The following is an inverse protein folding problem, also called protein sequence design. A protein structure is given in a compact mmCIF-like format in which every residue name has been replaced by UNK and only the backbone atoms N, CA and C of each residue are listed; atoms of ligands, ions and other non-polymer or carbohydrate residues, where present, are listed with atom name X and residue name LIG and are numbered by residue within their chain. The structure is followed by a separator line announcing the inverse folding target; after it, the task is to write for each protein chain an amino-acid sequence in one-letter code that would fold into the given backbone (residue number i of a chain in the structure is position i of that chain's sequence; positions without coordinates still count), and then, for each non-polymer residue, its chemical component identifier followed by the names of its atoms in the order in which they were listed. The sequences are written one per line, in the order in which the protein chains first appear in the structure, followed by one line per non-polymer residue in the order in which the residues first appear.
data_IF_193410930697
#
_entry.id   IF_193410930697
#
_cell.length_a   1.000
_cell.length_b   1.000
_cell.length_c   1.000
_cell.angle_alpha   90.00
_cell.angle_beta   90.00
_cell.angle_gamma   90.00
#
_symmetry.space_group_name_H-M   'P 1'
#
loop_
_entity.id
_entity.type
_entity.pdbx_description
1 polymer ?
#
# COMPACT_ATOMS: atom_id res chain seq x y z
N UNK A 1 64.07 5.77 35.26
CA UNK A 1 63.25 4.69 36.14
C UNK A 1 61.47 5.15 35.97
N UNK A 2 61.07 4.01 35.05
CA UNK A 2 59.91 4.15 34.22
C UNK A 2 59.01 3.07 35.13
N UNK A 3 58.31 2.74 35.86
CA UNK A 3 57.60 1.58 36.36
C UNK A 3 56.30 1.75 35.59
N UNK A 4 56.45 0.59 34.41
CA UNK A 4 55.30 0.25 33.82
C UNK A 4 54.14 -0.01 34.87
N UNK A 5 53.17 0.61 34.70
CA UNK A 5 51.88 0.09 35.79
C UNK A 5 51.33 -0.89 34.55
N UNK A 6 51.26 -2.45 34.55
CA UNK A 6 50.80 -2.66 34.34
C UNK A 6 48.87 -3.13 34.54
N UNK A 7 47.95 -2.16 33.54
CA UNK A 7 46.78 -2.32 33.43
C UNK A 7 46.15 -3.65 33.52
N UNK A 8 45.35 -4.32 34.44
CA UNK A 8 45.15 -5.45 34.43
C UNK A 8 44.05 -5.42 33.88
N UNK A 9 44.10 -6.38 32.43
CA UNK A 9 42.49 -5.92 31.32
C UNK A 9 41.44 -7.09 32.33
N UNK A 10 40.49 -6.49 32.19
CA UNK A 10 39.28 -7.46 32.98
C UNK A 10 38.56 -7.87 31.84
N UNK A 11 39.23 -9.32 31.17
CA UNK A 11 37.86 -9.89 30.57
C UNK A 11 36.58 -10.21 30.45
N UNK A 12 35.74 -9.87 29.70
CA UNK A 12 33.97 -10.77 29.98
C UNK A 12 34.01 -12.07 30.12
N UNK A 13 33.23 -12.23 31.31
CA UNK A 13 33.05 -13.76 31.03
C UNK A 13 31.99 -14.58 30.25
N UNK A 14 31.92 -15.61 29.87
CA UNK A 14 31.38 -16.09 29.15
C UNK A 14 30.04 -16.59 29.18
N UNK A 15 29.38 -16.02 30.38
CA UNK A 15 28.16 -16.39 31.86
C UNK A 15 27.30 -14.90 31.32
N UNK A 16 28.43 -13.94 31.00
CA UNK A 16 28.11 -12.44 30.86
C UNK A 16 27.64 -12.23 29.11
N UNK A 17 28.00 -12.64 28.74
CA UNK A 17 27.76 -12.71 27.04
C UNK A 17 26.80 -13.46 26.74
N UNK A 18 26.48 -14.61 27.64
CA UNK A 18 25.32 -15.43 27.14
C UNK A 18 23.92 -14.60 27.90
N UNK A 19 23.81 -14.53 28.68
CA UNK A 19 22.94 -13.24 29.84
C UNK A 19 22.36 -12.27 28.49
N UNK A 20 23.64 -11.49 28.04
CA UNK A 20 23.01 -10.69 27.17
C UNK A 20 22.28 -10.98 25.53
N UNK A 21 23.11 -12.18 25.42
CA UNK A 21 22.26 -12.37 23.81
C UNK A 21 21.30 -12.59 24.04
N UNK A 22 20.86 -13.87 25.30
CA UNK A 22 19.54 -14.53 25.90
C UNK A 22 18.69 -13.15 26.10
N UNK A 23 18.33 -11.79 26.75
CA UNK A 23 17.74 -10.92 26.96
C UNK A 23 17.52 -10.57 25.44
N UNK A 24 18.42 -9.84 24.41
CA UNK A 24 18.29 -9.58 23.17
C UNK A 24 17.45 -9.99 22.57
N UNK A 25 17.36 -11.67 22.29
CA UNK A 25 16.75 -12.52 21.62
C UNK A 25 15.52 -12.52 22.34
N UNK A 26 15.08 -12.39 23.35
CA UNK A 26 13.85 -12.25 23.80
C UNK A 26 12.97 -10.28 23.54
N UNK A 27 14.03 -9.69 23.54
CA UNK A 27 13.69 -8.17 23.09
C UNK A 27 13.46 -8.33 21.56
N UNK A 28 14.11 -8.98 20.94
CA UNK A 28 14.45 -8.78 19.40
C UNK A 28 12.83 -9.38 18.81
N UNK A 29 12.08 -10.90 19.39
CA UNK A 29 11.09 -11.21 19.23
C UNK A 29 9.55 -10.35 18.97
N UNK A 30 9.73 -9.75 20.03
CA UNK A 30 8.15 -8.64 20.91
C UNK A 30 8.28 -7.40 19.74
N UNK A 31 9.63 -7.07 19.61
CA UNK A 31 9.86 -5.82 18.41
C UNK A 31 9.11 -6.34 16.83
N UNK A 32 9.89 -7.67 16.36
CA UNK A 32 9.41 -8.16 15.31
C UNK A 32 7.88 -7.83 14.66
N UNK A 33 7.21 -8.72 16.07
CA UNK A 33 5.51 -8.34 15.51
C UNK A 33 5.14 -7.00 15.44
N UNK A 34 5.83 -5.98 16.29
CA UNK A 34 4.86 -4.78 16.10
C UNK A 34 5.47 -4.01 15.04
N UNK A 35 6.75 -4.28 14.34
CA UNK A 35 6.75 -3.91 12.72
C UNK A 35 6.48 -4.64 11.73
N UNK A 36 5.91 -5.49 11.72
CA UNK A 36 5.29 -5.88 10.52
C UNK A 36 3.73 -5.24 10.77
N UNK A 37 2.81 -5.02 12.00
CA UNK A 37 1.98 -4.27 11.67
C UNK A 37 1.62 -3.31 11.71
N UNK A 38 3.10 -2.68 12.05
CA UNK A 38 3.49 -1.03 11.59
C UNK A 38 3.84 -0.77 10.01
N UNK A 39 4.66 -1.48 9.23
CA UNK A 39 4.85 -2.18 8.06
C UNK A 39 3.18 -2.29 7.07
N UNK A 40 2.66 -2.85 7.31
CA UNK A 40 1.47 -3.04 6.74
C UNK A 40 0.11 -2.13 6.78
N UNK A 41 0.06 -1.22 7.90
CA UNK A 41 -0.27 0.27 8.22
C UNK A 41 0.27 1.07 7.17
N UNK A 42 1.48 1.25 7.04
CA UNK A 42 2.28 2.40 5.70
C UNK A 42 1.95 1.73 4.91
N UNK A 43 1.82 1.02 4.06
CA UNK A 43 1.20 0.37 2.75
C UNK A 43 -0.27 0.28 2.57
N UNK A 44 -1.01 0.28 3.28
CA UNK A 44 -2.38 0.27 3.50
C UNK A 44 -2.84 2.14 3.47
N UNK A 45 -1.50 3.12 4.04
CA UNK A 45 -1.71 4.66 3.71
C UNK A 45 -1.74 4.97 2.29
N UNK A 46 -0.66 3.80 1.88
CA UNK A 46 0.35 4.02 0.46
C UNK A 46 -1.23 4.00 -0.43
N UNK A 47 -1.64 2.92 -0.58
CA UNK A 47 -2.52 2.25 -1.19
C UNK A 47 -4.09 3.31 -1.42
N UNK A 48 -4.46 3.65 -0.18
CA UNK A 48 -5.37 5.09 0.07
C UNK A 48 -4.83 6.57 -0.51
N UNK A 49 -3.82 6.60 -0.50
CA UNK A 49 -3.49 7.96 -1.51
C UNK A 49 -3.21 7.69 -2.96
N UNK A 50 -2.09 6.69 -3.41
CA UNK A 50 -2.64 6.13 -4.38
C UNK A 50 -3.96 6.34 -5.16
N UNK A 51 -5.35 5.59 -4.65
CA UNK A 51 -6.00 5.42 -4.92
C UNK A 51 -7.47 6.97 -4.77
N UNK A 52 -6.75 7.79 -4.02
CA UNK A 52 -6.92 9.33 -4.08
C UNK A 52 -6.42 9.97 -5.06
N UNK A 53 -5.25 9.55 -5.86
CA UNK A 53 -4.69 9.72 -6.80
C UNK A 53 -5.64 9.33 -8.15
N UNK A 54 -5.73 8.23 -8.17
CA UNK A 54 -6.87 7.42 -9.16
C UNK A 54 -7.83 8.60 -9.85
N UNK A 55 -8.71 9.44 -8.79
CA UNK A 55 -9.40 10.13 -9.07
C UNK A 55 -9.10 11.61 -9.82
N UNK A 56 -8.28 12.28 -9.15
CA UNK A 56 -7.02 12.97 -10.11
C UNK A 56 -6.84 12.68 -11.97
N UNK A 57 -6.66 11.22 -11.96
CA UNK A 57 -6.83 10.65 -13.34
C UNK A 57 -7.92 10.49 -13.84
N UNK A 58 -8.75 9.92 -12.82
CA UNK A 58 -10.29 9.78 -13.62
C UNK A 58 -10.55 11.11 -14.02
N UNK A 59 -10.98 12.09 -13.60
CA UNK A 59 -11.23 13.59 -13.86
C UNK A 59 -10.06 13.72 -15.81
N UNK A 60 -8.47 13.51 -15.67
CA UNK A 60 -7.52 13.66 -16.69
C UNK A 60 -8.37 12.82 -18.23
N UNK A 61 -8.90 11.17 -17.32
CA UNK A 61 -9.30 10.46 -18.42
C UNK A 61 -11.11 11.42 -19.32
N UNK A 62 -11.87 11.57 -18.27
CA UNK A 62 -12.49 12.83 -18.18
C UNK A 62 -12.63 14.00 -19.42
N UNK A 63 -11.91 14.80 -19.50
CA UNK A 63 -11.12 16.08 -20.01
C UNK A 63 -11.97 16.15 -21.62
N UNK A 64 -11.00 15.24 -21.71
CA UNK A 64 -11.86 14.65 -23.44
C UNK A 64 -11.61 13.13 -23.43
N UNK A 65 -12.78 12.57 -23.92
CA UNK A 65 -14.11 12.47 -24.81
C UNK A 65 -15.61 13.14 -23.56
N UNK A 66 -15.05 13.33 -22.51
CA UNK A 66 -16.47 13.54 -21.70
C UNK A 66 -16.72 12.20 -21.33
N UNK A 67 -15.83 11.27 -20.56
CA UNK A 67 -15.98 9.64 -20.41
C UNK A 67 -15.42 9.05 -19.78
N UNK A 68 -15.42 8.40 -18.51
CA UNK A 68 -14.63 7.71 -17.68
C UNK A 68 -14.54 6.15 -18.33
N UNK A 69 -15.06 5.75 -19.96
CA UNK A 69 -15.19 4.94 -20.23
C UNK A 69 -13.97 3.83 -20.54
N UNK A 70 -12.66 4.71 -20.48
CA UNK A 70 -11.41 4.25 -20.67
C UNK A 70 -10.70 4.24 -19.27
N UNK A 71 -11.23 4.34 -17.95
CA UNK A 71 -10.47 4.22 -17.13
C UNK A 71 -9.79 3.13 -16.43
N UNK A 72 -10.99 2.07 -16.90
CA UNK A 72 -11.06 0.46 -16.16
C UNK A 72 -10.69 -0.28 -17.45
N UNK A 73 -10.04 -1.54 -17.57
CA UNK A 73 -9.96 -2.31 -18.52
C UNK A 73 -10.70 -3.46 -18.24
N UNK A 74 -10.38 -4.45 -19.61
CA UNK A 74 -11.57 -5.49 -19.45
C UNK A 74 -11.80 -6.30 -18.60
N UNK A 75 -10.68 -6.43 -17.46
CA UNK A 75 -10.23 -7.60 -16.49
C UNK A 75 -10.67 -7.01 -15.14
N UNK A 76 -10.77 -5.11 -15.20
CA UNK A 76 -11.57 -4.90 -14.15
C UNK A 76 -10.63 -4.05 -13.37
N UNK A 77 -9.53 -4.09 -14.01
CA UNK A 77 -8.07 -3.07 -13.63
C UNK A 77 -8.35 -2.09 -13.82
N UNK A 78 -7.25 -1.09 -13.80
CA UNK A 78 -6.76 -0.29 -14.48
C UNK A 78 -6.75 -0.11 -15.90
N UNK A 79 -7.05 0.88 -16.90
CA UNK A 79 -6.93 0.69 -18.30
C UNK A 79 -5.06 1.11 -18.30
N UNK A 80 -4.45 0.29 -17.92
CA UNK A 80 -3.03 0.82 -18.39
C UNK A 80 -2.24 0.75 -19.55
N UNK A 81 -3.44 0.54 -20.89
CA UNK A 81 -3.52 0.69 -21.77
C UNK A 81 -4.00 1.80 -22.91
N UNK A 82 -4.47 3.12 -21.95
CA UNK A 82 -5.48 4.27 -22.42
C UNK A 82 -4.15 5.25 -23.26
N UNK A 83 -4.86 5.43 -24.50
CA UNK A 83 -3.84 5.82 -25.42
C UNK A 83 -3.64 7.05 -24.94
N UNK A 84 -3.77 8.16 -23.81
CA UNK A 84 -3.14 9.23 -23.69
C UNK A 84 -2.39 8.95 -22.56
N UNK A 85 -3.33 8.68 -21.41
CA UNK A 85 -2.56 8.71 -20.26
C UNK A 85 -2.34 7.75 -19.62
N UNK A 86 -2.09 6.61 -20.64
CA UNK A 86 -1.91 4.93 -20.41
C UNK A 86 -0.65 4.75 -19.69
N UNK A 87 0.58 5.59 -19.19
CA UNK A 87 1.80 5.08 -18.86
C UNK A 87 1.58 5.62 -16.87
N UNK A 88 1.15 6.59 -17.07
CA UNK A 88 0.88 7.14 -15.84
C UNK A 88 -0.35 6.54 -14.88
N UNK A 89 -1.80 5.62 -15.42
CA UNK A 89 -2.60 4.66 -15.47
C UNK A 89 -1.89 3.42 -15.00
N UNK A 90 -0.61 2.93 -15.70
CA UNK A 90 0.07 1.95 -14.98
C UNK A 90 0.87 2.48 -14.11
N UNK A 91 1.44 3.35 -13.91
CA UNK A 91 2.29 3.95 -13.02
C UNK A 91 1.64 3.61 -11.73
N UNK A 92 0.12 3.92 -11.41
CA UNK A 92 -0.20 3.70 -10.25
C UNK A 92 -1.03 2.52 -10.02
N UNK A 93 -1.50 2.29 -11.09
CA UNK A 93 -2.06 0.79 -10.84
C UNK A 93 -0.61 -0.25 -10.19
N UNK A 94 0.43 -0.42 -10.76
CA UNK A 94 1.52 -0.84 -9.96
C UNK A 94 2.05 -0.33 -8.67
N UNK A 95 2.01 0.61 -8.79
CA UNK A 95 2.11 1.19 -7.18
C UNK A 95 0.79 0.66 -6.18
N UNK A 96 0.24 0.91 -6.71
CA UNK A 96 -1.06 -0.06 -5.49
C UNK A 96 -0.88 -1.58 -5.39
N UNK A 97 -0.41 -2.44 -6.74
CA UNK A 97 -0.34 -3.50 -6.66
C UNK A 97 0.69 -3.92 -5.87
N UNK A 98 1.93 -3.31 -5.53
CA UNK A 98 3.06 -3.83 -5.21
C UNK A 98 2.71 -3.12 -3.49
N UNK A 99 1.49 -2.36 -3.01
CA UNK A 99 1.39 -1.98 -1.48
C UNK A 99 0.03 -2.74 -0.99
N UNK A 100 -1.06 -3.33 -2.06
CA UNK A 100 -2.03 -3.92 -1.46
C UNK A 100 -2.22 -5.39 -1.03
N UNK A 101 -2.84 -5.86 -0.52
CA UNK A 101 -3.24 -7.08 0.05
C UNK A 101 -3.32 -7.96 -0.71
N UNK A 102 -3.32 -8.08 -2.01
CA UNK A 102 -3.58 -9.49 -3.32
C UNK A 102 -3.17 -9.39 -4.05
N UNK A 103 -2.05 -8.08 -4.79
CA UNK A 103 -1.18 -7.81 -5.58
C UNK A 103 -2.27 -7.25 -7.07
N UNK A 104 -3.33 -6.88 -6.98
CA UNK A 104 -3.73 -6.60 -8.00
C UNK A 104 -5.10 -5.28 -7.34
N UNK A 105 -5.38 -4.34 -8.09
CA UNK A 105 -6.55 -3.33 -8.22
C UNK A 105 -7.81 -3.75 -8.84
N UNK A 106 -8.69 -5.76 -8.07
CA UNK A 106 -9.81 -5.59 -8.46
C UNK A 106 -10.90 -4.97 -7.39
N UNK A 107 -12.34 -4.60 -7.63
CA UNK A 107 -12.63 -4.09 -8.88
C UNK A 107 -12.44 -2.84 -9.44
N UNK A 108 -11.81 -2.25 -10.65
CA UNK A 108 -12.44 -0.89 -11.08
C UNK A 108 -13.75 -1.32 -12.38
N UNK A 109 -14.65 -0.17 -12.09
CA UNK A 109 -15.98 -0.31 -13.23
C UNK A 109 -15.80 1.15 -14.03
N UNK A 110 -16.07 1.23 -15.04
CA UNK A 110 -16.16 2.93 -15.66
C UNK A 110 -17.74 2.73 -16.50
N UNK A 111 -17.98 3.85 -16.99
CA UNK A 111 -18.79 4.04 -17.73
C UNK A 111 -19.06 5.58 -17.75
N UNK A 112 -19.60 5.94 -19.33
CA UNK A 112 -19.46 7.02 -19.71
C UNK A 112 -19.97 8.63 -18.65
N UNK A 113 -20.66 8.11 -17.11
CA UNK A 113 -20.88 8.95 -16.66
C UNK A 113 -20.51 8.30 -14.71
N UNK A 114 -20.11 7.47 -14.90
CA UNK A 114 -19.58 7.20 -13.45
C UNK A 114 -18.00 6.18 -13.65
N UNK A 115 -17.24 6.16 -12.31
CA UNK A 115 -16.45 5.27 -11.98
C UNK A 115 -16.46 4.53 -10.60
N UNK A 116 -15.86 3.81 -10.48
CA UNK A 116 -15.27 3.61 -9.20
C UNK A 116 -14.22 2.10 -8.90
N UNK A 117 -13.62 2.20 -8.12
CA UNK A 117 -12.39 1.78 -8.04
C UNK A 117 -11.88 1.41 -6.77
N UNK A 118 -11.38 0.43 -6.62
CA UNK A 118 -11.06 -0.60 -5.13
C UNK A 118 -10.02 -1.04 -5.41
N UNK A 119 -9.56 -1.13 -4.11
CA UNK A 119 -8.18 -2.17 -3.33
C UNK A 119 -8.19 -2.49 -2.30
N UNK A 120 -7.88 -3.51 -1.66
CA UNK A 120 -7.59 -4.50 -1.05
C UNK A 120 -6.24 -4.08 0.07
N UNK A 121 -6.80 -4.00 1.59
CA UNK A 121 -5.61 -3.28 2.10
C UNK A 121 -4.66 -4.36 2.89
N UNK A 122 -3.80 -4.57 3.05
CA UNK A 122 -3.12 -5.83 3.81
C UNK A 122 -3.04 -5.73 5.12
N UNK A 123 -3.80 -4.87 6.00
CA UNK A 123 -4.04 -4.93 7.34
C UNK A 123 -5.67 -5.53 7.19
N UNK A 124 -6.34 -5.67 6.34
CA UNK A 124 -7.61 -6.48 6.11
C UNK A 124 -8.46 -5.16 5.67
N UNK A 125 -9.49 -5.67 4.80
CA UNK A 125 -10.86 -4.67 4.46
C UNK A 125 -10.47 -4.06 3.02
N UNK A 126 -11.17 -3.34 2.52
CA UNK A 126 -11.28 -2.85 1.35
C UNK A 126 -11.14 -1.32 1.19
N UNK A 127 -10.49 -0.56 0.49
CA UNK A 127 -10.81 1.06 0.38
C UNK A 127 -11.12 1.00 -1.23
N UNK A 128 -12.27 1.97 -1.40
CA UNK A 128 -13.03 2.52 -2.58
C UNK A 128 -13.32 3.93 -2.84
N UNK A 129 -12.89 4.43 -3.75
CA UNK A 129 -13.30 5.69 -4.58
C UNK A 129 -13.77 5.51 -5.47
N UNK A 130 -14.89 6.57 -5.74
CA UNK A 130 -15.65 6.97 -6.89
C UNK A 130 -15.67 8.08 -7.34
N UNK A 131 -16.43 8.47 -8.45
CA UNK A 131 -16.68 9.35 -9.56
C UNK A 131 -17.74 10.40 -8.36
N UNK A 132 -18.94 9.97 -7.36
CA UNK A 132 -19.32 10.90 -6.73
C UNK A 132 -18.60 11.45 -5.89
N UNK A 133 -17.22 11.25 -5.10
CA UNK A 133 -16.30 12.20 -4.10
C UNK A 133 -16.16 11.29 -2.93
N UNK A 134 -16.73 9.81 -3.37
CA UNK A 134 -16.58 8.96 -2.06
C UNK A 134 -15.08 8.61 -1.85
N UNK A 135 -14.68 8.54 -0.49
CA UNK A 135 -13.01 7.67 -0.04
C UNK A 135 -13.35 7.16 1.04
N UNK A 136 -13.53 5.85 1.00
CA UNK A 136 -13.73 5.08 2.31
C UNK A 136 -13.71 3.72 2.58
N UNK A 137 -13.45 3.10 3.27
CA UNK A 137 -13.98 1.57 3.66
C UNK A 137 -14.87 1.09 3.22
N UNK A 138 -15.31 0.24 2.12
CA UNK A 138 -16.70 -0.08 2.09
C UNK A 138 -16.79 -1.53 1.39
N UNK A 139 -17.42 -2.50 1.39
CA UNK A 139 -18.11 -3.61 0.81
C UNK A 139 -17.97 -3.90 -0.98
N UNK A 140 -17.30 -3.07 -1.85
CA UNK A 140 -17.94 -3.26 -2.94
C UNK A 140 -17.45 -1.73 -3.83
N UNK A 141 -16.60 -1.97 -4.86
CA UNK A 141 -17.00 -0.95 -6.04
C UNK A 141 -17.82 -2.51 -7.20
N UNK A 142 -19.30 -1.72 -7.37
CA UNK A 142 -20.15 -2.44 -7.64
C UNK A 142 -20.10 -2.72 -9.77
N UNK A 143 -20.57 -3.42 -10.10
CA UNK A 143 -20.79 -3.36 -11.79
C UNK A 143 -21.77 -2.67 -12.25
N UNK A 144 -22.83 -2.69 -11.25
CA UNK A 144 -24.60 -2.37 -11.36
C UNK A 144 -24.39 -0.97 -10.89
N UNK A 145 -24.28 -0.42 -10.17
CA UNK A 145 -24.36 1.11 -10.34
C UNK A 145 -23.19 1.83 -10.39
N UNK A 146 -21.57 1.56 -10.33
CA UNK A 146 -20.62 2.08 -10.62
C UNK A 146 -20.16 2.91 -9.43
N UNK A 147 -20.51 2.50 -8.18
CA UNK A 147 -20.12 3.16 -7.12
C UNK A 147 -19.70 2.55 -6.13
N UNK A 148 -19.09 2.78 -5.13
CA UNK A 148 -18.84 2.49 -3.49
C UNK A 148 -20.00 2.27 -2.89
N UNK A 149 -20.28 0.82 -2.51
CA UNK A 149 -21.29 0.82 -1.23
C UNK A 149 -20.77 0.15 -0.59
#
# INVERSE_FOLDING_TARGET
MLKYLSKKQKGFTLIELLVVIAIIGILATIVLVSLQSARDKAQDAAVKSELTGVRSLAEMVYDVPLSYASLCAADNTLDGAHAIYGTEIARVEGSIDSHNGTGAIPPCFDSAIAYCVESTLRGGGEWCVDSTGYSGSTAGCLATNIKCN
#
